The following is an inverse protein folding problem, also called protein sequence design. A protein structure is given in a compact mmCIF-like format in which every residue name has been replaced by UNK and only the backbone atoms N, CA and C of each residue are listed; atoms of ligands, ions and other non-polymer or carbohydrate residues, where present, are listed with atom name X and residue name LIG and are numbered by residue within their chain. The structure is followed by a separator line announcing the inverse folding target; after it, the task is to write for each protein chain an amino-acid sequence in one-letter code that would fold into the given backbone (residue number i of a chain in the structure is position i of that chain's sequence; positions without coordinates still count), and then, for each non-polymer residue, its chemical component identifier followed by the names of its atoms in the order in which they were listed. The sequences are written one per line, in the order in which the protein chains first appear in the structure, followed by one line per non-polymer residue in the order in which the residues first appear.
data_IF_053662128874
#
_entry.id   IF_053662128874
#
_cell.length_a   1.000
_cell.length_b   1.000
_cell.length_c   1.000
_cell.angle_alpha   90.00
_cell.angle_beta   90.00
_cell.angle_gamma   90.00
#
_symmetry.space_group_name_H-M   'P 1'
#
loop_
_entity.id
_entity.type
_entity.pdbx_description
1 polymer ?
#
# COMPACT_ATOMS: atom_id res chain seq x y z
N UNK A 1 -2.87 3.14 -5.78
CA UNK A 1 -2.26 2.50 -5.94
C UNK A 1 -0.90 2.12 -6.55
N UNK A 2 -0.06 1.59 -6.49
CA UNK A 2 1.31 2.03 -6.64
C UNK A 2 1.71 1.97 -8.25
N UNK A 3 2.81 3.06 -8.36
CA UNK A 3 3.37 2.54 -9.74
C UNK A 3 4.03 2.21 -10.53
N UNK A 4 3.77 0.83 -10.10
CA UNK A 4 4.62 -0.33 -10.74
C UNK A 4 4.20 -1.32 -11.88
N UNK A 5 5.09 -1.89 -12.16
CA UNK A 5 5.20 -1.97 -13.70
C UNK A 5 3.54 -2.94 -13.14
N UNK A 6 3.36 -3.88 -13.04
CA UNK A 6 2.48 -4.94 -12.95
C UNK A 6 0.87 -4.32 -13.15
N UNK A 7 0.54 -3.55 -12.38
CA UNK A 7 -0.12 -2.60 -11.96
C UNK A 7 -0.29 -1.89 -13.27
N UNK A 8 -0.18 -1.43 -14.47
CA UNK A 8 0.21 -0.49 -15.25
C UNK A 8 -0.47 -1.34 -17.04
N UNK A 9 -0.33 -2.22 -16.64
CA UNK A 9 -0.57 -3.46 -17.75
C UNK A 9 -1.77 -2.91 -18.71
N UNK A 10 -1.83 -3.40 -20.40
CA UNK A 10 -2.47 -2.77 -20.96
C UNK A 10 -4.01 -3.10 -20.33
N UNK A 11 -4.00 -4.95 -19.80
CA UNK A 11 -5.01 -5.41 -19.80
C UNK A 11 -5.07 -4.94 -18.23
N UNK A 12 -4.87 -4.48 -16.84
CA UNK A 12 -5.22 -4.19 -15.97
C UNK A 12 -6.06 -2.67 -15.98
N UNK A 13 -5.43 -1.85 -17.00
CA UNK A 13 -5.98 -0.52 -17.29
C UNK A 13 -7.49 -0.47 -18.42
N UNK A 14 -7.49 -1.36 -18.90
CA UNK A 14 -8.63 -1.81 -19.52
C UNK A 14 -9.87 -1.87 -18.83
N UNK A 15 -9.33 -3.27 -17.82
CA UNK A 15 -10.54 -4.00 -17.08
C UNK A 15 -10.98 -2.59 -15.99
N UNK A 16 -9.86 -2.11 -15.15
CA UNK A 16 -10.05 -1.16 -14.70
C UNK A 16 -11.41 0.30 -15.26
N UNK A 17 -11.06 0.65 -16.79
CA UNK A 17 -12.02 1.19 -17.44
C UNK A 17 -13.09 0.43 -17.80
N UNK A 18 -13.03 -0.28 -18.02
CA UNK A 18 -14.71 -1.48 -17.63
C UNK A 18 -15.39 -1.60 -16.89
N UNK A 19 -14.67 -0.80 -15.74
CA UNK A 19 -15.31 -1.26 -14.22
C UNK A 19 -15.45 0.44 -13.80
N UNK A 20 -15.13 0.91 -14.71
CA UNK A 20 -15.83 2.38 -13.89
C UNK A 20 -15.06 2.85 -13.28
N UNK A 21 -13.76 2.55 -13.06
CA UNK A 21 -12.64 2.58 -11.57
C UNK A 21 -11.96 4.11 -11.98
N UNK A 22 -11.89 4.98 -10.94
CA UNK A 22 -11.27 5.93 -11.44
C UNK A 22 -9.43 5.77 -10.57
N UNK A 23 -8.35 5.63 -11.19
CA UNK A 23 -7.28 5.33 -10.30
C UNK A 23 -6.06 6.45 -9.89
N UNK A 24 -6.20 6.24 -8.60
CA UNK A 24 -4.98 7.30 -8.32
C UNK A 24 -3.75 6.77 -8.31
N UNK A 25 -2.85 6.75 -8.96
CA UNK A 25 -1.71 6.37 -9.27
C UNK A 25 -0.50 6.79 -7.84
N UNK A 26 -0.17 6.34 -6.83
CA UNK A 26 1.36 7.32 -5.88
C UNK A 26 2.48 7.07 -6.78
N UNK A 27 3.12 8.10 -6.95
CA UNK A 27 4.25 8.53 -7.84
C UNK A 27 5.95 7.14 -7.19
N UNK A 28 6.29 6.93 -7.88
CA UNK A 28 7.79 6.33 -6.87
C UNK A 28 8.25 7.12 -5.85
N UNK A 29 8.35 6.30 -5.03
CA UNK A 29 8.95 6.94 -3.78
C UNK A 29 7.96 7.83 -2.67
N UNK A 30 6.93 7.78 -3.31
CA UNK A 30 5.66 8.43 -2.56
C UNK A 30 4.81 7.24 -2.02
N UNK A 31 5.20 6.31 -1.56
CA UNK A 31 3.90 5.17 -1.14
C UNK A 31 3.88 5.30 0.00
N UNK A 32 5.44 5.30 1.19
CA UNK A 32 5.47 6.03 2.40
C UNK A 32 4.77 7.18 2.73
N UNK A 33 4.53 8.09 2.20
CA UNK A 33 4.25 9.27 2.47
C UNK A 33 2.51 9.78 2.38
N UNK A 34 2.40 9.04 1.04
CA UNK A 34 1.37 9.46 0.28
C UNK A 34 -0.11 8.20 0.28
N UNK A 35 0.81 7.17 0.28
CA UNK A 35 -0.45 5.62 0.31
C UNK A 35 -1.35 5.77 1.76
N UNK A 36 -2.57 5.53 1.42
CA UNK A 36 -3.32 5.53 2.90
C UNK A 36 -3.18 4.07 3.43
N UNK A 37 -2.76 3.01 2.47
CA UNK A 37 -2.72 1.75 3.06
C UNK A 37 -1.49 1.93 3.66
N UNK A 38 -0.31 2.65 3.33
CA UNK A 38 0.97 2.43 3.94
C UNK A 38 0.85 3.66 4.63
N UNK A 39 0.46 4.68 5.04
CA UNK A 39 0.36 5.05 6.22
C UNK A 39 -0.69 5.19 7.25
N UNK A 40 -1.57 4.71 6.98
CA UNK A 40 -2.59 4.74 7.92
C UNK A 40 -3.06 3.50 8.60
N UNK A 41 -2.32 2.10 7.85
CA UNK A 41 -2.46 1.06 8.23
C UNK A 41 -1.58 -0.06 8.76
N UNK A 42 -0.87 -0.01 7.38
CA UNK A 42 0.75 -0.82 7.68
C UNK A 42 1.52 -0.17 8.55
N UNK A 43 1.70 1.04 8.85
CA UNK A 43 2.96 1.68 9.52
C UNK A 43 2.12 1.40 11.06
N UNK A 44 0.75 1.50 11.52
CA UNK A 44 0.35 0.94 12.90
C UNK A 44 0.70 0.00 12.93
N UNK A 45 0.00 -0.88 11.93
CA UNK A 45 0.16 -2.32 12.52
C UNK A 45 1.61 -2.96 12.85
N UNK A 46 2.35 -2.61 11.81
CA UNK A 46 4.01 -2.68 12.32
C UNK A 46 4.44 -2.71 13.17
N UNK A 47 4.06 -1.15 13.66
CA UNK A 47 4.21 -0.43 15.38
C UNK A 47 3.72 -1.48 16.50
N UNK A 48 2.21 -1.87 15.92
CA UNK A 48 1.76 -2.80 16.92
C UNK A 48 2.66 -4.42 16.85
N UNK A 49 3.01 -4.82 16.29
CA UNK A 49 3.52 -6.23 15.75
C UNK A 49 5.31 -6.05 16.79
N UNK A 50 5.95 -4.37 16.26
CA UNK A 50 6.92 -4.60 17.17
C UNK A 50 6.76 -4.53 18.84
N UNK A 51 5.79 -3.93 19.01
CA UNK A 51 5.62 -3.86 20.58
C UNK A 51 5.23 -5.21 21.17
N UNK A 52 4.20 -6.06 20.53
CA UNK A 52 4.02 -7.53 21.10
C UNK A 52 5.42 -8.33 21.26
N UNK A 53 5.93 -7.98 19.71
CA UNK A 53 7.68 -8.79 19.35
C UNK A 53 8.29 -8.91 21.42
N UNK A 54 8.70 -7.32 21.32
CA UNK A 54 9.75 -6.66 22.70
C UNK A 54 8.83 -7.32 23.89
N UNK A 55 7.76 -7.13 24.13
CA UNK A 55 7.12 -7.31 25.37
C UNK A 55 7.29 -9.18 25.72
N UNK A 56 7.17 -10.06 24.14
CA UNK A 56 7.01 -11.59 24.32
C UNK A 56 8.68 -11.57 24.62
N UNK A 57 9.66 -11.15 24.65
CA UNK A 57 11.19 -11.11 24.27
C UNK A 57 11.53 -10.85 25.83
N UNK A 58 10.83 -9.84 26.73
CA UNK A 58 11.12 -9.09 27.78
C UNK A 58 10.56 -10.24 28.70
N UNK A 59 10.27 -11.40 28.62
CA UNK A 59 9.39 -12.48 29.48
C UNK A 59 10.29 -13.29 29.41
#
# INVERSE_FOLDING_TARGET
MDVVAFHKTPAIKAKLRELGVITAMIPPGCTSLSQPLDTAINKPAKGMRSEATEEYVAD
#
